data_IF_631735971405
#
_entry.id   IF_631735971405
#
_cell.length_a   1.000
_cell.length_b   1.000
_cell.length_c   1.000
_cell.angle_alpha   90.00
_cell.angle_beta   90.00
_cell.angle_gamma   90.00
#
_symmetry.space_group_name_H-M   'P 1'
#
loop_
_entity.id
_entity.type
_entity.pdbx_description
1 polymer ?
#
# COMPACT_ATOMS: atom_id res chain seq x y z
N UNK A 1 -3.55 9.02 -31.19
CA UNK A 1 -2.33 9.90 -30.25
C UNK A 1 -1.47 8.90 -29.10
N UNK A 2 -2.03 7.82 -28.74
CA UNK A 2 -0.95 6.90 -27.70
C UNK A 2 0.10 6.30 -28.32
N UNK A 3 0.35 6.18 -29.70
CA UNK A 3 1.57 5.39 -30.55
C UNK A 3 2.13 6.64 -31.00
N UNK A 4 1.93 7.90 -31.03
CA UNK A 4 2.64 9.21 -31.12
C UNK A 4 3.43 9.31 -30.11
N UNK A 5 2.53 9.28 -28.99
CA UNK A 5 3.72 9.95 -27.23
C UNK A 5 4.69 8.35 -27.04
N UNK A 6 4.04 7.20 -27.21
CA UNK A 6 5.04 6.24 -26.83
C UNK A 6 6.34 6.23 -27.99
N UNK A 7 5.92 6.40 -29.10
CA UNK A 7 7.28 6.69 -30.05
C UNK A 7 8.14 8.12 -30.14
N UNK A 8 7.69 9.21 -29.18
CA UNK A 8 8.04 9.99 -29.25
C UNK A 8 9.17 9.96 -27.97
N UNK A 9 8.30 8.80 -26.95
CA UNK A 9 9.34 8.65 -25.20
C UNK A 9 10.15 7.54 -25.83
N UNK A 10 10.47 6.55 -26.77
CA UNK A 10 11.52 5.84 -27.31
C UNK A 10 12.31 6.49 -27.47
N UNK A 11 12.29 7.74 -29.00
CA UNK A 11 12.90 8.35 -29.37
C UNK A 11 14.02 9.01 -28.51
N UNK A 12 13.47 9.55 -27.27
CA UNK A 12 14.12 10.46 -26.43
C UNK A 12 14.89 9.80 -25.66
N UNK A 13 14.95 8.45 -25.67
CA UNK A 13 15.17 6.91 -24.81
C UNK A 13 14.66 7.31 -22.99
N UNK A 14 13.54 7.36 -22.65
CA UNK A 14 13.03 7.44 -21.80
C UNK A 14 13.06 5.89 -21.02
N UNK A 15 13.51 5.65 -19.60
CA UNK A 15 14.08 4.40 -19.32
C UNK A 15 12.18 3.60 -18.63
N UNK A 16 11.37 4.45 -18.31
CA UNK A 16 9.90 4.15 -18.09
C UNK A 16 9.13 5.40 -18.39
N UNK A 17 8.28 4.32 -19.04
CA UNK A 17 7.00 5.17 -19.97
C UNK A 17 5.36 4.57 -19.64
N UNK A 18 4.92 5.24 -18.66
CA UNK A 18 3.49 4.90 -18.12
C UNK A 18 2.41 5.26 -19.29
N UNK A 19 1.43 4.21 -19.39
CA UNK A 19 0.43 4.47 -20.36
C UNK A 19 -0.92 4.48 -19.41
N UNK A 20 -1.37 5.54 -19.08
CA UNK A 20 -2.58 5.55 -18.51
C UNK A 20 -3.77 5.68 -19.46
N UNK A 21 -4.71 4.79 -19.17
CA UNK A 21 -6.50 4.50 -20.14
C UNK A 21 -7.38 5.72 -19.07
N UNK A 22 -8.47 5.75 -20.15
CA UNK A 22 -9.45 5.75 -19.07
C UNK A 22 -10.31 5.18 -18.39
N UNK A 23 -10.66 5.52 -17.17
CA UNK A 23 -11.04 4.53 -16.12
C UNK A 23 -12.86 4.74 -16.14
N UNK A 24 -13.05 3.46 -16.58
CA UNK A 24 -14.37 3.33 -15.92
C UNK A 24 -15.16 2.32 -15.26
N UNK A 25 -16.57 3.02 -14.55
CA UNK A 25 -17.80 1.51 -13.60
C UNK A 25 -17.95 0.66 -14.40
N UNK A 26 -17.33 -0.56 -14.65
CA UNK A 26 -18.04 -1.58 -15.44
C UNK A 26 -17.36 -2.45 -17.00
N UNK A 27 -17.71 -3.37 -17.49
CA UNK A 27 -16.85 -4.21 -18.21
C UNK A 27 -17.44 -3.29 -19.47
N UNK A 28 -17.25 -2.45 -20.49
CA UNK A 28 -18.14 -1.73 -21.57
C UNK A 28 -16.50 -2.58 -22.91
N UNK A 29 -17.31 -3.14 -23.70
CA UNK A 29 -17.08 -3.45 -24.61
C UNK A 29 -16.13 -2.94 -25.56
N UNK A 30 -15.85 -1.59 -25.66
CA UNK A 30 -15.85 -0.50 -26.63
C UNK A 30 -14.14 0.10 -25.45
N UNK A 31 -14.33 0.43 -24.22
CA UNK A 31 -13.10 -0.04 -23.46
C UNK A 31 -11.84 -1.34 -23.14
N UNK A 32 -12.84 -2.40 -23.60
CA UNK A 32 -11.59 -3.43 -23.90
C UNK A 32 -11.26 -3.23 -25.08
N UNK A 33 -11.80 -3.51 -26.03
CA UNK A 33 -11.43 -2.96 -27.50
C UNK A 33 -9.87 -2.09 -27.22
N UNK A 34 -10.66 -0.84 -26.82
CA UNK A 34 -9.22 0.18 -27.27
C UNK A 34 -8.08 0.12 -25.78
N UNK A 35 -8.26 -1.26 -24.61
CA UNK A 35 -6.87 -1.10 -24.04
C UNK A 35 -6.40 -2.55 -24.91
N UNK A 36 -7.31 -3.31 -25.37
CA UNK A 36 -6.60 -4.35 -26.58
C UNK A 36 -5.76 -3.69 -27.88
N UNK A 37 -6.29 -2.59 -27.94
CA UNK A 37 -5.46 -1.96 -29.76
C UNK A 37 -4.45 -1.39 -28.87
N UNK A 38 -4.45 -0.63 -27.65
CA UNK A 38 -3.29 0.21 -26.88
C UNK A 38 -2.22 -0.93 -26.72
N UNK A 39 -2.37 -2.10 -26.09
CA UNK A 39 -1.76 -3.38 -25.96
C UNK A 39 -0.59 -3.95 -26.67
N UNK A 40 -1.48 -3.81 -27.98
CA UNK A 40 -0.90 -4.47 -29.07
C UNK A 40 -0.22 -3.37 -29.95
N UNK A 41 -0.87 -2.16 -30.05
CA UNK A 41 0.54 -1.29 -30.37
C UNK A 41 1.74 -0.84 -29.99
N UNK A 42 1.27 -0.94 -28.44
CA UNK A 42 2.95 -0.75 -27.50
C UNK A 42 3.89 -1.77 -27.00
N UNK A 43 3.17 -2.61 -26.75
CA UNK A 43 3.69 -4.34 -26.70
C UNK A 43 4.25 -3.86 -25.05
N UNK A 44 3.74 -3.38 -24.02
CA UNK A 44 3.91 -2.99 -22.85
C UNK A 44 5.19 -4.00 -22.24
N UNK A 45 5.42 -3.95 -21.33
CA UNK A 45 6.39 -5.11 -20.12
C UNK A 45 5.50 -5.87 -19.19
N UNK A 46 4.84 -4.67 -18.52
CA UNK A 46 3.69 -5.05 -17.55
C UNK A 46 2.47 -4.44 -17.93
N UNK A 47 1.21 -5.13 -17.94
CA UNK A 47 -0.16 -4.60 -17.96
C UNK A 47 -0.61 -5.11 -16.46
N UNK A 48 -0.82 -3.34 -15.89
CA UNK A 48 -1.13 -3.36 -14.47
C UNK A 48 -3.04 -3.08 -14.41
N UNK A 49 -3.73 -3.90 -13.37
CA UNK A 49 -4.72 -3.66 -13.62
C UNK A 49 -5.43 -2.88 -12.29
N UNK A 50 -5.76 -1.98 -12.35
CA UNK A 50 -5.84 -1.05 -10.99
C UNK A 50 -7.58 -1.13 -10.70
N UNK A 51 -7.31 -1.62 -9.14
CA UNK A 51 -8.67 -1.96 -8.63
C UNK A 51 -9.24 -1.27 -7.46
N UNK A 52 -10.01 -0.95 -6.96
CA UNK A 52 -10.59 -0.02 -5.52
C UNK A 52 -10.53 -1.30 -4.83
N UNK A 53 -10.81 -1.33 -3.70
CA UNK A 53 -10.67 -2.68 -2.34
C UNK A 53 -11.65 -2.42 -1.83
N UNK A 54 -12.31 -1.43 -1.75
CA UNK A 54 -13.71 -1.18 -1.30
C UNK A 54 -14.57 -1.62 -2.36
N UNK A 55 -14.95 -2.37 -3.65
CA UNK A 55 -15.92 -2.54 -4.34
C UNK A 55 -16.78 -4.07 -4.28
N UNK A 56 -15.36 -4.67 -3.27
CA UNK A 56 -15.87 -6.01 -3.31
C UNK A 56 -16.48 -7.03 -4.32
N UNK A 57 -17.71 -7.78 -4.11
CA UNK A 57 -17.99 -9.17 -5.19
C UNK A 57 -17.93 -8.31 -6.75
N UNK A 58 -18.01 -6.79 -7.05
CA UNK A 58 -18.36 -6.81 -8.19
C UNK A 58 -16.48 -6.52 -9.15
N UNK A 59 -15.69 -6.31 -8.16
CA UNK A 59 -14.76 -6.21 -7.98
C UNK A 59 -13.90 -7.66 -8.92
N UNK A 60 -14.33 -8.51 -8.50
CA UNK A 60 -13.80 -10.12 -8.84
C UNK A 60 -14.65 -10.20 -10.32
N UNK A 61 -15.83 -9.86 -10.62
CA UNK A 61 -16.30 -10.23 -11.91
C UNK A 61 -15.52 -9.14 -12.91
N UNK A 62 -15.29 -7.67 -12.36
CA UNK A 62 -14.42 -6.74 -13.35
C UNK A 62 -13.49 -7.37 -13.59
N UNK A 63 -12.61 -7.70 -12.91
CA UNK A 63 -10.80 -8.22 -12.85
C UNK A 63 -11.20 -9.48 -13.57
N UNK A 64 -12.30 -10.37 -13.75
CA UNK A 64 -12.18 -11.54 -14.24
C UNK A 64 -12.05 -10.97 -16.08
N UNK A 65 -13.53 -10.54 -16.66
CA UNK A 65 -13.49 -9.76 -17.63
C UNK A 65 -12.16 -8.69 -18.40
N UNK A 66 -11.41 -8.38 -17.24
CA UNK A 66 -10.54 -7.76 -18.13
C UNK A 66 -9.01 -8.84 -18.38
N UNK A 67 -9.05 -9.71 -17.59
CA UNK A 67 -8.24 -10.76 -17.48
C UNK A 67 -8.59 -11.33 -18.88
N UNK A 68 -9.68 -12.28 -19.23
CA UNK A 68 -10.36 -12.62 -20.19
C UNK A 68 -10.17 -11.73 -21.72
N UNK A 69 -10.21 -9.79 -21.53
CA UNK A 69 -9.96 -9.42 -22.35
C UNK A 69 -8.94 -8.99 -22.54
N UNK A 70 -7.81 -8.86 -21.52
CA UNK A 70 -7.18 -7.77 -21.98
C UNK A 70 -5.63 -8.48 -21.68
N UNK A 71 -5.72 -9.89 -20.81
CA UNK A 71 -4.58 -10.23 -20.45
C UNK A 71 -3.55 -9.77 -19.27
N UNK A 72 -4.29 -9.07 -18.26
CA UNK A 72 -3.51 -8.14 -17.53
C UNK A 72 -2.22 -8.87 -16.83
N UNK A 73 -1.04 -8.54 -16.50
CA UNK A 73 0.17 -9.06 -15.73
C UNK A 73 0.33 -9.30 -14.20
N UNK A 74 -0.39 -8.00 -14.06
CA UNK A 74 -0.56 -7.89 -12.40
C UNK A 74 -1.42 -6.72 -11.97
N UNK A 75 -1.82 -6.97 -10.47
CA UNK A 75 -3.05 -6.15 -10.04
C UNK A 75 -2.28 -4.87 -8.98
N UNK A 76 -2.68 -4.07 -9.05
CA UNK A 76 -2.74 -2.96 -8.47
C UNK A 76 -4.14 -2.61 -7.38
N UNK A 77 -3.80 -2.73 -5.87
CA UNK A 77 -5.22 -2.39 -5.46
C UNK A 77 -5.06 -1.03 -4.56
N UNK A 78 -6.28 -0.17 -4.75
CA UNK A 78 -6.39 0.82 -4.63
C UNK A 78 -7.16 0.57 -3.06
N UNK A 79 -7.40 1.97 -2.25
CA UNK A 79 -7.87 1.93 -0.88
C UNK A 79 -7.85 0.71 -0.12
N UNK A 80 -6.90 0.73 0.34
CA UNK A 80 -6.93 -0.57 0.85
C UNK A 80 -7.06 -0.43 2.29
N UNK A 81 -6.66 0.61 2.54
CA UNK A 81 -6.93 1.35 3.96
C UNK A 81 -8.46 1.38 4.57
N UNK A 82 -9.26 1.37 3.70
CA UNK A 82 -11.01 0.64 3.84
C UNK A 82 -11.70 -0.43 3.64
N UNK A 83 -10.42 -1.54 3.06
CA UNK A 83 -10.53 -2.72 3.30
C UNK A 83 -9.96 -3.49 4.51
N UNK A 84 -10.47 -3.46 5.66
CA UNK A 84 -10.46 -4.01 7.43
C UNK A 84 -9.48 -5.28 7.11
N UNK A 85 -10.38 -5.91 6.31
CA UNK A 85 -9.70 -7.69 6.27
C UNK A 85 -8.86 -7.75 5.36
N UNK A 86 -8.86 -7.19 4.29
CA UNK A 86 -8.03 -7.50 2.62
C UNK A 86 -8.91 -8.99 2.01
N UNK A 87 -10.38 -8.65 2.06
CA UNK A 87 -10.94 -9.28 1.66
C UNK A 87 -11.12 -9.64 -0.24
N UNK A 88 -10.90 -8.19 -0.63
CA UNK A 88 -10.53 -7.87 -2.26
C UNK A 88 -9.17 -8.55 -2.73
N UNK A 89 -8.25 -8.30 -2.15
CA UNK A 89 -7.02 -9.24 -2.33
C UNK A 89 -6.96 -10.34 -2.43
N UNK A 90 -7.37 -11.03 -1.43
CA UNK A 90 -7.58 -12.60 -1.41
C UNK A 90 -8.91 -12.89 -2.71
N UNK A 91 -9.89 -12.39 -2.69
CA UNK A 91 -10.76 -12.35 -3.93
C UNK A 91 -9.88 -12.44 -5.49
N UNK A 92 -9.59 -11.31 -5.69
CA UNK A 92 -8.91 -11.30 -6.56
C UNK A 92 -7.55 -12.06 -7.18
N UNK A 93 -7.02 -12.57 -6.47
CA UNK A 93 -5.78 -13.14 -6.61
C UNK A 93 -6.17 -15.03 -6.73
N UNK A 94 -6.96 -15.13 -6.03
CA UNK A 94 -7.95 -16.37 -6.28
C UNK A 94 -8.56 -16.75 -7.47
N UNK A 95 -9.28 -15.64 -7.98
CA UNK A 95 -10.03 -15.47 -9.20
C UNK A 95 -9.05 -15.71 -10.51
N UNK A 96 -8.43 -14.59 -10.42
CA UNK A 96 -7.36 -14.57 -11.85
C UNK A 96 -6.32 -15.22 -11.59
N UNK A 97 -5.49 -15.34 -10.72
CA UNK A 97 -4.68 -16.34 -10.68
C UNK A 97 -3.16 -15.67 -10.94
N UNK A 98 -3.55 -13.86 -10.97
CA UNK A 98 -2.32 -12.60 -11.10
C UNK A 98 -1.71 -12.14 -9.88
N UNK A 99 -0.51 -12.25 -9.64
CA UNK A 99 -0.21 -11.90 -8.82
C UNK A 99 -0.50 -10.25 -8.27
N UNK A 100 -0.80 -9.98 -7.07
CA UNK A 100 -0.64 -8.59 -6.51
C UNK A 100 0.90 -7.65 -6.63
N UNK A 101 0.74 -6.72 -7.27
CA UNK A 101 2.00 -5.87 -7.26
C UNK A 101 2.34 -4.75 -6.18
N UNK A 102 1.51 -4.25 -6.51
CA UNK A 102 1.37 -2.88 -5.43
C UNK A 102 0.00 -2.67 -4.77
N UNK A 103 -0.10 -2.16 -3.91
CA UNK A 103 -1.17 -1.36 -2.64
C UNK A 103 -0.99 0.05 -2.74
N UNK A 104 -2.00 0.57 -2.56
CA UNK A 104 -1.93 1.89 -2.14
C UNK A 104 -2.93 2.04 -0.50
N UNK A 105 -2.68 2.79 0.52
CA UNK A 105 -3.80 2.84 1.51
C UNK A 105 -3.85 3.91 1.60
N UNK A 106 -3.45 5.49 0.65
CA UNK A 106 -3.99 6.21 0.83
C UNK A 106 -3.67 7.34 -0.83
N UNK A 107 -3.77 8.87 -0.49
CA UNK A 107 -3.61 9.72 -1.87
C UNK A 107 -2.27 9.89 -2.43
N UNK A 108 -1.36 9.59 -1.29
CA UNK A 108 -0.20 10.48 -1.42
C UNK A 108 1.17 9.36 -1.76
N UNK A 109 1.92 9.68 -2.63
CA UNK A 109 3.02 8.92 -3.15
C UNK A 109 3.94 7.92 -2.37
N UNK A 110 3.91 8.31 -1.16
CA UNK A 110 4.50 7.82 0.49
C UNK A 110 3.66 6.48 0.66
N UNK A 111 2.44 6.43 0.06
CA UNK A 111 1.27 5.51 0.87
C UNK A 111 0.77 4.53 -0.53
N UNK A 112 1.32 4.58 -1.43
CA UNK A 112 1.83 3.24 -2.31
C UNK A 112 2.72 2.86 -2.52
N UNK A 113 3.02 1.06 -2.21
CA UNK A 113 3.74 0.30 -2.09
C UNK A 113 3.74 -0.76 -2.19
N UNK A 114 4.66 -2.00 -2.47
CA UNK A 114 4.87 -3.21 -3.35
C UNK A 114 3.78 -3.50 -2.14
N UNK A 115 3.21 -4.56 -2.72
CA UNK A 115 2.18 -5.51 -1.81
C UNK A 115 3.13 -6.45 -1.37
N UNK A 116 2.47 -6.80 0.18
CA UNK A 116 3.49 -8.29 0.94
C UNK A 116 2.13 -8.78 1.23
N UNK A 117 2.44 -9.97 0.51
CA UNK A 117 1.59 -11.14 0.92
C UNK A 117 1.57 -11.68 2.24
N UNK A 118 2.26 -11.40 2.95
CA UNK A 118 2.92 -12.48 4.73
C UNK A 118 2.41 -10.96 5.15
N UNK A 119 1.90 -10.08 4.89
CA UNK A 119 1.55 -8.79 5.49
C UNK A 119 0.05 -8.69 5.86
N UNK A 120 -0.41 -8.93 4.69
CA UNK A 120 -1.70 -9.32 4.20
C UNK A 120 -2.61 -10.26 4.98
N UNK A 121 -1.65 -11.60 5.19
CA UNK A 121 -1.95 -12.82 5.92
C UNK A 121 -2.19 -12.61 6.65
N UNK A 122 -1.44 -11.70 7.73
CA UNK A 122 -1.18 -11.61 8.68
C UNK A 122 -2.56 -10.69 9.57
N UNK A 123 -2.61 -9.66 8.37
CA UNK A 123 -3.52 -8.64 8.34
C UNK A 123 -4.87 -9.51 8.63
N UNK A 124 -5.41 -10.33 7.71
CA UNK A 124 -6.75 -11.65 7.86
C UNK A 124 -6.89 -12.07 8.76
N UNK A 125 -5.71 -12.62 9.42
CA UNK A 125 -5.92 -13.49 10.61
C UNK A 125 -5.72 -12.89 12.01
N UNK A 126 -5.91 -11.65 11.75
CA UNK A 126 -5.91 -11.11 13.04
C UNK A 126 -4.49 -11.05 13.81
N UNK A 127 -3.75 -11.45 13.13
CA UNK A 127 -2.26 -11.60 14.03
C UNK A 127 -1.41 -10.57 14.67
N UNK A 128 -1.99 -9.17 14.22
CA UNK A 128 -1.33 -7.83 14.03
C UNK A 128 -0.49 -7.71 12.67
N UNK A 129 0.20 -6.21 12.37
CA UNK A 129 0.87 -6.13 11.36
C UNK A 129 2.67 -5.81 11.94
N UNK A 130 3.08 -6.61 12.87
CA UNK A 130 4.17 -6.90 13.82
C UNK A 130 5.54 -6.20 12.57
N UNK A 131 5.61 -6.94 11.65
CA UNK A 131 6.79 -6.11 10.50
C UNK A 131 6.65 -5.08 10.53
N UNK A 132 5.69 -4.40 9.84
CA UNK A 132 5.29 -3.24 9.40
C UNK A 132 5.63 -1.95 10.58
N UNK A 133 5.32 -2.72 11.92
CA UNK A 133 5.38 -1.81 13.32
C UNK A 133 7.17 -1.96 13.22
N UNK A 134 7.62 -2.98 12.90
CA UNK A 134 9.08 -2.77 13.31
C UNK A 134 9.91 -2.04 11.90
N UNK A 135 9.67 -2.29 10.87
CA UNK A 135 9.85 -1.45 9.78
C UNK A 135 9.85 0.15 9.72
N UNK A 136 8.63 0.76 10.66
CA UNK A 136 8.35 1.60 10.75
C UNK A 136 9.24 2.09 12.35
N UNK A 137 9.63 1.32 12.93
CA UNK A 137 10.49 1.95 13.82
C UNK A 137 11.72 1.63 13.72
N UNK A 138 12.56 0.97 12.83
CA UNK A 138 13.61 0.96 12.43
C UNK A 138 13.94 2.32 11.42
N UNK A 139 12.67 2.81 10.59
CA UNK A 139 13.30 3.61 9.76
C UNK A 139 13.30 4.99 10.50
N UNK A 140 12.93 5.37 11.97
CA UNK A 140 12.83 6.55 12.84
C UNK A 140 13.28 6.80 13.62
N UNK A 141 14.06 5.29 14.01
CA UNK A 141 15.28 5.51 15.76
C UNK A 141 16.48 5.44 14.65
N UNK A 142 17.27 6.55 14.92
CA UNK A 142 18.54 6.40 14.22
C UNK A 142 19.35 5.66 15.73
N UNK A 143 19.85 4.19 15.44
CA UNK A 143 20.52 3.63 16.45
C UNK A 143 21.65 4.55 16.96
N UNK A 144 22.31 5.51 16.54
CA UNK A 144 23.03 6.51 17.15
C UNK A 144 22.91 7.89 18.34
N UNK A 145 21.58 8.02 18.00
CA UNK A 145 20.73 8.68 18.94
C UNK A 145 20.29 8.13 19.97
N UNK A 146 20.22 6.21 20.00
CA UNK A 146 19.72 5.41 20.72
C UNK A 146 21.06 5.26 21.79
N UNK A 147 21.89 5.07 20.84
CA UNK A 147 22.96 4.81 21.93
C UNK A 147 23.69 5.56 22.74
N UNK A 148 23.24 6.73 22.34
CA UNK A 148 23.64 8.18 23.16
C UNK A 148 23.00 8.73 24.19
N UNK A 149 21.66 8.18 24.39
CA UNK A 149 20.48 8.30 25.30
C UNK A 149 21.12 7.47 26.30
N UNK A 150 21.32 6.44 25.59
CA UNK A 150 21.29 4.61 26.89
C UNK A 150 22.84 5.34 27.69
N UNK A 151 23.77 5.92 26.76
CA UNK A 151 25.36 6.33 27.20
C UNK A 151 24.42 7.44 28.42
N UNK A 152 24.03 8.66 27.96
CA UNK A 152 23.37 9.79 28.96
C UNK A 152 22.85 9.03 30.45
N UNK A 153 21.66 7.92 30.15
CA UNK A 153 20.98 6.97 30.98
C UNK A 153 22.03 6.33 32.37
N UNK A 154 22.89 6.24 31.60
CA UNK A 154 23.79 4.94 32.69
C UNK A 154 25.27 6.07 33.37
N UNK A 155 25.51 6.92 32.92
CA UNK A 155 26.24 7.74 33.26
C UNK A 155 25.72 9.36 34.02
N UNK A 156 24.02 8.92 34.22
CA UNK A 156 23.49 10.47 35.30
C UNK A 156 23.29 11.35 34.15
N UNK A 157 23.74 11.77 33.18
CA UNK A 157 23.39 13.23 32.81
C UNK A 157 22.36 13.55 31.66
N UNK A 158 21.65 12.04 31.92
CA UNK A 158 20.08 12.52 31.39
C UNK A 158 18.97 13.48 31.86
N UNK A 159 18.66 14.68 30.96
CA UNK A 159 18.41 15.66 31.49
C UNK A 159 17.09 15.71 31.13
N UNK A 160 15.86 17.17 31.01
CA UNK A 160 14.66 17.03 30.91
C UNK A 160 14.69 17.24 29.48
N UNK A 161 15.69 17.59 28.70
CA UNK A 161 15.76 18.47 27.03
C UNK A 161 15.92 17.32 26.44
N UNK A 162 16.81 16.03 26.83
CA UNK A 162 17.22 14.46 26.59
C UNK A 162 15.79 13.90 26.46
N UNK A 163 14.93 14.35 27.59
CA UNK A 163 13.60 13.38 27.93
C UNK A 163 12.47 14.34 26.93
N UNK A 164 12.71 15.42 26.85
CA UNK A 164 11.57 15.90 25.28
C UNK A 164 11.71 15.63 24.20
N UNK A 165 13.32 15.67 23.65
CA UNK A 165 13.58 15.18 22.61
C UNK A 165 12.96 13.39 22.16
N UNK A 166 13.20 12.87 23.04
CA UNK A 166 12.91 11.49 22.79
C UNK A 166 10.95 11.87 22.95
N UNK A 167 10.34 12.65 23.65
CA UNK A 167 9.42 12.51 23.04
C UNK A 167 8.69 12.81 21.62
N UNK A 168 9.33 13.80 21.67
CA UNK A 168 9.40 14.10 20.24
C UNK A 168 9.47 13.04 18.85
N UNK A 169 10.47 12.05 19.22
CA UNK A 169 11.15 11.01 18.63
C UNK A 169 9.57 10.15 18.51
N UNK A 170 9.22 9.83 19.81
CA UNK A 170 7.88 8.94 19.96
C UNK A 170 6.51 9.42 19.10
N UNK A 171 7.05 10.94 19.36
CA UNK A 171 5.27 11.36 18.26
C UNK A 171 5.95 11.52 17.02
N UNK A 172 6.72 11.03 16.64
CA UNK A 172 7.33 11.38 15.21
C UNK A 172 6.55 9.55 14.64
N UNK A 173 6.59 8.72 15.43
CA UNK A 173 5.92 7.64 15.08
C UNK A 173 4.61 7.44 14.71
N UNK A 174 3.97 8.43 14.94
CA UNK A 174 2.11 8.64 14.31
C UNK A 174 1.84 8.58 15.53
N UNK A 175 0.31 8.79 15.83
CA UNK A 175 -0.59 8.92 16.65
C UNK A 175 -0.53 7.11 17.47
N UNK A 176 -0.38 7.22 19.00
CA UNK A 176 -0.32 6.14 19.94
C UNK A 176 -1.79 5.54 19.21
N UNK A 177 -3.05 5.75 18.74
CA UNK A 177 -3.96 5.21 18.55
C UNK A 177 -3.45 3.98 17.42
N UNK A 178 -2.88 4.38 16.46
CA UNK A 178 -2.59 3.21 15.06
C UNK A 178 -1.22 2.41 15.70
N UNK A 179 -0.42 2.60 16.32
CA UNK A 179 0.81 2.08 16.77
C UNK A 179 -0.48 1.25 17.49
N UNK A 180 -0.85 0.91 18.68
CA UNK A 180 -1.61 0.16 19.73
C UNK A 180 -2.29 -0.88 18.70
N UNK A 181 -3.04 -0.38 17.64
CA UNK A 181 -3.81 -1.29 16.86
C UNK A 181 -2.79 -2.30 15.83
N UNK A 182 -1.83 -1.97 16.13
CA UNK A 182 -0.42 -2.67 15.19
C UNK A 182 -0.18 -4.29 15.97
N UNK A 183 -0.28 -3.96 17.52
CA UNK A 183 -0.07 -5.27 18.37
C UNK A 183 -1.15 -6.11 18.63
N UNK A 184 -0.72 -7.34 18.59
CA UNK A 184 -1.69 -8.61 18.77
C UNK A 184 -2.48 -8.38 19.96
N UNK A 185 -3.86 -8.37 19.85
CA UNK A 185 -4.86 -8.96 21.00
C UNK A 185 -5.09 -7.21 21.71
N UNK A 186 -4.51 -5.84 20.80
CA UNK A 186 -4.28 -5.06 21.74
C UNK A 186 -5.69 -3.86 21.01
N UNK A 187 -6.42 -4.91 20.00
CA UNK A 187 -6.89 -3.76 19.02
C UNK A 187 -8.86 -3.84 20.16
N UNK A 188 -8.39 -4.63 20.53
CA UNK A 188 -9.93 -4.49 21.96
C UNK A 188 -10.31 -3.38 22.89
N UNK A 189 -9.01 -3.14 23.31
CA UNK A 189 -8.96 -1.95 24.29
C UNK A 189 -8.65 -0.42 23.49
N UNK A 190 -8.38 -0.05 22.15
CA UNK A 190 -8.82 1.07 21.56
C UNK A 190 -9.70 1.87 21.56
N UNK A 191 -10.84 1.39 22.30
CA UNK A 191 -12.34 2.33 22.96
C UNK A 191 -11.81 3.10 23.82
N UNK A 192 -11.16 2.42 24.87
CA UNK A 192 -11.01 2.77 26.13
C UNK A 192 -10.21 4.34 25.78
N UNK A 193 -8.58 4.04 25.68
CA UNK A 193 -7.48 4.56 25.56
C UNK A 193 -8.33 6.31 24.95
N UNK A 194 -9.17 6.30 24.62
CA UNK A 194 -9.94 7.86 23.65
C UNK A 194 -10.51 8.40 24.74
N UNK A 195 -11.06 7.71 25.93
CA UNK A 195 -12.00 8.21 27.04
C UNK A 195 -11.07 9.31 27.90
N UNK A 196 -10.07 8.97 28.33
CA UNK A 196 -9.17 9.54 29.09
C UNK A 196 -8.98 11.35 29.05
N UNK A 197 -9.73 11.85 27.74
CA UNK A 197 -8.98 13.06 27.96
C UNK A 197 -10.61 13.90 27.52
N UNK A 198 -10.98 13.96 28.48
CA UNK A 198 -12.34 15.59 28.43
C UNK A 198 -12.42 15.52 29.76
#
# INVERSE_FOLDING_TARGET
>A
PYTTLFRSAKQKLYDTVIIDTAGRLGVDEELMKQARDIRDAVQPNEILFVIDAMIGQDAVQTAKAFDEGVDFTGVVLSKLDGDARGGAALSVASVTGKPILFASTGEGLKDFEVFHPDRMASRILDMGDILTLIEQAQKQFDEEEARKAAIKISDGSFGLDDFLDQLQQVRKLGPMKNLLGMIPGMAAHRKEIGRAHV
#
